data_IF_494834782171
#
_entry.id   IF_494834782171
#
_cell.length_a   1.000
_cell.length_b   1.000
_cell.length_c   1.000
_cell.angle_alpha   90.00
_cell.angle_beta   90.00
_cell.angle_gamma   90.00
#
_symmetry.space_group_name_H-M   'P 1'
#
loop_
_entity.id
_entity.type
_entity.pdbx_description
1 polymer ?
#
# COMPACT_ATOMS: atom_id res chain seq x y z
N UNK A 1 45.36 -10.62 16.17
CA UNK A 1 43.75 -9.52 16.29
C UNK A 1 42.76 -11.05 15.42
N UNK A 2 42.24 -11.68 16.62
CA UNK A 2 40.99 -12.46 16.00
C UNK A 2 40.02 -11.63 16.24
N UNK A 3 39.27 -12.15 14.97
CA UNK A 3 37.99 -11.26 13.88
C UNK A 3 36.91 -11.49 15.15
N UNK A 4 36.09 -10.46 15.35
CA UNK A 4 35.08 -10.90 15.87
C UNK A 4 33.66 -10.94 15.20
N UNK A 5 33.98 -12.17 14.46
CA UNK A 5 33.23 -12.60 12.86
C UNK A 5 32.38 -13.76 13.59
N UNK A 6 30.87 -12.73 14.51
CA UNK A 6 30.25 -13.72 15.07
C UNK A 6 29.59 -13.04 16.46
N UNK A 7 29.50 -11.60 16.16
CA UNK A 7 28.74 -10.60 17.04
C UNK A 7 27.49 -10.19 16.66
N UNK A 8 26.54 -10.73 16.82
CA UNK A 8 25.06 -10.53 16.35
C UNK A 8 25.21 -8.99 16.38
N UNK A 9 25.46 -8.37 17.78
CA UNK A 9 25.06 -7.30 17.83
C UNK A 9 25.87 -5.90 16.73
N UNK A 10 27.04 -6.05 16.63
CA UNK A 10 28.08 -5.44 15.51
C UNK A 10 27.18 -5.69 13.82
N UNK A 11 26.64 -7.35 14.01
CA UNK A 11 26.46 -7.55 13.03
C UNK A 11 24.64 -6.86 12.63
N UNK A 12 23.86 -6.52 13.65
CA UNK A 12 22.85 -5.81 13.16
C UNK A 12 22.87 -4.29 13.30
N UNK A 13 24.00 -3.46 13.94
CA UNK A 13 24.72 -2.35 13.69
C UNK A 13 25.16 -2.20 12.12
N UNK A 14 25.48 -2.58 11.72
CA UNK A 14 25.92 -2.99 10.18
C UNK A 14 24.97 -3.38 9.36
N UNK A 15 23.85 -4.10 9.32
CA UNK A 15 22.41 -4.35 9.06
C UNK A 15 22.19 -2.90 8.62
N UNK A 16 21.85 -2.01 9.89
CA UNK A 16 21.23 -0.95 9.44
C UNK A 16 21.41 0.33 9.35
N UNK A 17 22.89 0.58 9.54
CA UNK A 17 23.55 1.61 9.65
C UNK A 17 24.16 1.55 7.40
N UNK A 18 25.42 0.59 7.75
CA UNK A 18 25.79 0.53 6.06
C UNK A 18 25.13 0.13 5.11
N UNK A 19 24.17 -1.12 5.09
CA UNK A 19 23.49 -2.50 4.14
C UNK A 19 22.00 -0.96 3.73
N UNK A 20 21.47 -0.87 5.18
CA UNK A 20 19.91 -0.38 4.88
C UNK A 20 20.02 1.03 4.65
N UNK A 21 20.75 2.13 5.44
CA UNK A 21 21.29 3.64 5.32
C UNK A 21 21.82 3.99 4.10
N UNK A 22 22.73 3.30 4.13
CA UNK A 22 24.57 4.20 3.10
C UNK A 22 23.94 3.23 2.13
N UNK A 23 23.49 2.07 1.88
CA UNK A 23 23.73 1.24 0.69
C UNK A 23 22.73 1.47 -0.11
N UNK A 24 21.27 0.78 0.50
CA UNK A 24 20.41 0.77 0.20
C UNK A 24 19.49 1.74 0.23
N UNK A 25 19.81 3.08 0.56
CA UNK A 25 18.64 4.30 1.09
C UNK A 25 17.72 3.71 1.30
N UNK A 26 17.41 2.45 2.36
CA UNK A 26 16.14 2.59 2.45
C UNK A 26 15.12 3.63 3.29
N UNK A 27 14.00 4.18 2.94
CA UNK A 27 12.76 4.46 3.47
C UNK A 27 12.82 4.68 4.91
N UNK A 28 12.56 5.62 5.84
CA UNK A 28 12.79 5.75 7.02
C UNK A 28 11.63 4.78 8.16
N UNK A 29 10.22 4.57 6.84
CA UNK A 29 9.11 3.87 7.31
C UNK A 29 10.09 2.42 7.47
N UNK A 30 10.91 1.89 6.44
CA UNK A 30 11.26 0.54 6.17
C UNK A 30 12.06 0.18 7.41
N UNK A 31 12.88 1.16 7.48
CA UNK A 31 14.11 1.12 8.52
C UNK A 31 12.93 0.78 10.22
N UNK A 32 12.04 1.70 10.06
CA UNK A 32 11.32 1.66 11.81
C UNK A 32 10.96 0.31 11.31
N UNK A 33 10.23 -0.48 10.66
CA UNK A 33 9.25 -1.61 10.05
C UNK A 33 10.05 -2.64 10.88
N UNK A 34 11.49 -2.67 9.84
CA UNK A 34 12.72 -3.77 10.01
C UNK A 34 13.24 -3.74 11.85
N UNK A 35 14.00 -2.64 12.69
CA UNK A 35 13.53 -2.12 13.74
C UNK A 35 12.62 -2.80 14.84
N UNK A 36 11.33 -2.33 14.25
CA UNK A 36 9.90 -2.89 15.18
C UNK A 36 10.37 -4.42 15.05
N UNK A 37 10.83 -5.24 13.97
CA UNK A 37 10.44 -6.66 14.18
C UNK A 37 11.75 -6.77 14.72
N UNK A 38 12.97 -6.48 14.91
CA UNK A 38 13.83 -6.88 15.68
C UNK A 38 14.00 -6.96 17.11
N UNK A 39 13.21 -5.74 17.53
CA UNK A 39 13.06 -5.42 18.92
C UNK A 39 12.01 -6.44 19.42
N UNK A 40 11.24 -6.98 18.43
CA UNK A 40 10.39 -8.17 18.70
C UNK A 40 10.79 -9.31 18.98
N UNK A 41 11.60 -9.83 18.04
CA UNK A 41 12.54 -10.63 17.95
C UNK A 41 13.09 -11.13 18.98
N UNK A 42 14.35 -9.74 19.41
CA UNK A 42 14.95 -10.04 20.42
C UNK A 42 14.80 -10.03 21.60
N UNK A 43 13.16 -9.84 22.32
CA UNK A 43 12.99 -9.62 23.27
C UNK A 43 11.95 -11.43 23.16
N UNK A 44 11.67 -11.41 22.54
CA UNK A 44 11.60 -13.54 22.19
C UNK A 44 12.49 -14.02 22.21
N UNK A 45 13.86 -13.86 21.87
CA UNK A 45 14.61 -14.89 22.11
C UNK A 45 15.31 -14.48 23.40
N UNK A 46 15.34 -13.10 24.08
CA UNK A 46 15.81 -12.98 25.31
C UNK A 46 14.97 -13.80 26.67
N UNK A 47 13.63 -14.04 26.52
CA UNK A 47 12.70 -15.07 26.53
C UNK A 47 12.84 -16.24 27.08
N UNK A 48 12.98 -16.92 25.66
CA UNK A 48 13.12 -18.32 25.13
C UNK A 48 14.66 -18.53 25.64
N UNK A 49 15.68 -17.76 25.44
CA UNK A 49 17.05 -18.38 25.84
C UNK A 49 17.70 -17.84 27.35
N UNK A 50 16.74 -17.21 27.84
CA UNK A 50 17.22 -16.53 29.18
C UNK A 50 18.50 -15.88 28.82
N UNK A 51 19.18 -15.13 27.57
CA UNK A 51 20.34 -14.20 27.24
C UNK A 51 20.11 -12.95 26.73
N UNK A 52 20.68 -12.58 27.29
CA UNK A 52 20.20 -10.86 27.09
C UNK A 52 20.66 -10.50 25.67
N UNK A 53 20.19 -9.65 24.87
CA UNK A 53 20.21 -9.70 23.04
C UNK A 53 21.25 -9.12 23.19
N UNK A 54 22.01 -8.07 24.14
CA UNK A 54 23.53 -8.29 23.84
C UNK A 54 24.71 -9.14 23.62
N UNK A 55 24.29 -10.42 24.10
CA UNK A 55 24.94 -11.68 25.08
C UNK A 55 24.63 -12.20 23.69
N UNK A 56 24.03 -12.38 22.51
CA UNK A 56 22.96 -13.23 21.79
C UNK A 56 24.26 -13.42 20.10
N UNK A 57 24.65 -14.22 20.23
CA UNK A 57 25.35 -14.71 19.19
C UNK A 57 24.52 -15.48 17.96
N UNK A 58 25.34 -15.43 17.31
CA UNK A 58 23.87 -15.41 15.43
C UNK A 58 24.19 -16.57 15.81
N UNK A 59 24.57 -17.95 15.91
CA UNK A 59 24.33 -19.53 16.11
C UNK A 59 22.81 -19.55 16.62
N UNK A 60 22.93 -18.89 18.05
CA UNK A 60 21.63 -19.24 18.74
C UNK A 60 20.56 -18.66 17.91
N UNK A 61 20.11 -18.03 17.00
CA UNK A 61 18.96 -17.47 15.74
C UNK A 61 18.67 -18.35 14.65
N UNK A 62 18.71 -19.61 15.22
CA UNK A 62 18.53 -20.71 13.99
C UNK A 62 16.71 -20.80 13.76
N UNK A 63 16.72 -21.52 12.47
CA UNK A 63 15.94 -21.51 11.99
C UNK A 63 14.73 -22.08 12.97
N UNK A 64 14.83 -22.73 13.89
CA UNK A 64 13.87 -23.49 15.26
C UNK A 64 13.16 -22.16 16.05
N UNK A 65 14.03 -21.12 16.25
CA UNK A 65 14.07 -19.79 17.16
C UNK A 65 13.19 -19.23 16.43
N UNK A 66 13.11 -18.81 14.88
CA UNK A 66 12.78 -17.96 13.93
C UNK A 66 11.70 -18.58 14.08
N UNK A 67 10.95 -19.66 13.28
CA UNK A 67 10.17 -20.33 13.44
C UNK A 67 8.78 -20.28 14.70
N UNK A 68 9.49 -20.48 15.80
CA UNK A 68 8.69 -20.40 16.89
C UNK A 68 8.72 -18.66 17.31
N UNK A 69 9.50 -17.55 17.03
CA UNK A 69 9.08 -16.51 17.18
C UNK A 69 7.94 -16.15 16.19
N UNK A 70 7.57 -16.79 14.69
CA UNK A 70 6.89 -16.36 13.80
C UNK A 70 5.57 -17.24 14.40
N UNK A 71 5.78 -18.06 14.88
CA UNK A 71 4.54 -18.87 15.68
C UNK A 71 3.97 -17.91 16.73
N UNK A 72 5.08 -17.38 17.73
CA UNK A 72 4.54 -16.47 18.79
C UNK A 72 3.67 -15.19 18.12
N UNK A 73 4.18 -15.02 17.25
CA UNK A 73 3.40 -13.84 16.52
C UNK A 73 1.59 -13.79 15.95
N UNK A 74 1.69 -14.98 15.77
CA UNK A 74 0.68 -15.36 15.31
C UNK A 74 -0.63 -16.20 16.80
N UNK A 75 -0.17 -17.03 17.34
CA UNK A 75 -0.88 -17.59 18.76
C UNK A 75 -1.51 -16.66 19.73
N UNK A 76 0.04 -15.84 20.09
CA UNK A 76 0.12 -14.56 21.35
C UNK A 76 -0.20 -13.68 21.05
N UNK A 77 -0.21 -12.74 19.42
CA UNK A 77 -0.22 -11.52 19.33
C UNK A 77 -1.30 -11.62 18.54
N UNK A 78 -1.80 -12.71 17.99
CA UNK A 78 -3.01 -12.70 17.05
C UNK A 78 -2.89 -12.25 15.56
N UNK A 79 -1.22 -12.13 15.00
CA UNK A 79 -0.74 -11.23 14.09
C UNK A 79 -1.48 -12.27 12.72
N UNK A 80 -1.77 -11.41 11.79
CA UNK A 80 -2.48 -12.19 10.57
C UNK A 80 -1.00 -12.68 9.33
N UNK A 81 -1.46 -13.59 8.81
CA UNK A 81 0.30 -14.25 7.75
C UNK A 81 0.63 -13.24 6.94
N UNK A 82 0.28 -12.31 6.59
CA UNK A 82 0.12 -11.00 5.96
C UNK A 82 1.64 -10.49 6.40
N UNK A 83 1.12 -9.60 7.84
CA UNK A 83 2.09 -9.12 8.66
C UNK A 83 3.44 -10.30 9.29
N UNK A 84 2.99 -11.27 9.69
CA UNK A 84 3.74 -12.26 9.96
C UNK A 84 5.18 -12.31 8.91
N UNK A 85 4.17 -13.06 7.55
CA UNK A 85 5.42 -12.91 6.46
C UNK A 85 6.10 -11.20 6.46
N UNK A 86 5.52 -10.40 6.75
CA UNK A 86 6.78 -8.60 6.22
C UNK A 86 7.72 -9.00 7.46
N UNK A 87 7.26 -9.56 8.58
CA UNK A 87 8.25 -9.40 9.84
C UNK A 87 9.37 -10.69 9.61
N UNK A 88 9.39 -11.63 9.02
CA UNK A 88 9.97 -12.52 8.41
C UNK A 88 10.69 -12.22 7.27
N UNK A 89 9.84 -11.32 6.55
CA UNK A 89 10.62 -10.91 5.29
C UNK A 89 12.36 -9.57 5.65
N UNK A 90 12.21 -8.76 6.62
CA UNK A 90 12.76 -8.39 7.56
C UNK A 90 13.97 -9.46 8.40
N UNK A 91 13.68 -10.28 8.40
CA UNK A 91 14.41 -11.09 9.13
C UNK A 91 15.41 -12.18 8.13
N UNK A 92 14.77 -12.21 6.75
CA UNK A 92 15.68 -13.01 5.88
C UNK A 92 16.26 -11.64 5.10
N UNK A 93 15.91 -10.42 5.21
CA UNK A 93 16.92 -9.44 4.45
C UNK A 93 18.11 -9.29 5.24
N UNK A 94 18.22 -9.68 6.97
CA UNK A 94 19.16 -9.60 7.40
C UNK A 94 20.42 -10.82 7.35
N UNK A 95 19.88 -12.12 7.37
CA UNK A 95 20.14 -13.20 7.05
C UNK A 95 21.11 -13.35 5.76
N UNK A 96 20.45 -12.45 4.59
CA UNK A 96 21.53 -12.37 3.62
C UNK A 96 21.80 -11.50 3.58
N UNK A 97 22.23 -10.25 4.19
CA UNK A 97 23.09 -9.42 4.83
C UNK A 97 24.24 -10.11 5.27
N UNK A 98 24.03 -10.69 6.73
CA UNK A 98 24.91 -11.56 7.16
C UNK A 98 25.57 -12.64 6.71
N UNK A 99 24.89 -13.34 5.41
CA UNK A 99 25.88 -14.74 4.90
C UNK A 99 26.62 -13.92 3.67
N UNK A 100 27.61 -12.39 3.78
CA UNK A 100 28.23 -12.03 3.36
C UNK A 100 29.28 -11.49 4.77
N UNK A 101 29.06 -11.32 5.44
CA UNK A 101 29.77 -10.59 6.48
C UNK A 101 30.53 -11.76 7.63
N UNK A 102 29.64 -13.01 7.50
CA UNK A 102 30.07 -14.22 8.45
C UNK A 102 29.69 -15.60 7.46
N UNK A 103 30.39 -15.76 6.65
CA UNK A 103 30.71 -17.02 5.74
C UNK A 103 30.17 -18.58 6.14
N UNK A 104 31.09 -18.41 7.69
CA UNK A 104 31.27 -19.72 8.10
C UNK A 104 29.96 -20.25 9.09
N UNK A 105 29.25 -19.34 8.40
CA UNK A 105 27.21 -19.67 9.31
C UNK A 105 26.62 -19.63 7.92
N UNK A 106 27.35 -20.26 6.94
CA UNK A 106 26.74 -20.58 5.45
C UNK A 106 25.52 -21.59 6.04
N UNK A 107 25.67 -22.56 6.42
CA UNK A 107 24.60 -23.46 6.70
C UNK A 107 23.74 -23.47 7.72
N UNK A 108 23.80 -22.43 8.44
CA UNK A 108 22.54 -21.76 9.67
C UNK A 108 21.90 -20.53 8.87
N UNK A 109 22.35 -19.73 7.86
CA UNK A 109 21.81 -18.54 7.26
C UNK A 109 20.89 -19.60 5.93
N UNK A 110 21.35 -20.72 5.02
CA UNK A 110 20.75 -21.03 4.34
C UNK A 110 19.37 -21.95 4.93
N UNK A 111 19.21 -22.64 6.25
CA UNK A 111 17.97 -23.37 7.00
C UNK A 111 17.30 -21.82 6.99
N UNK A 112 17.45 -20.70 7.41
CA UNK A 112 16.80 -19.58 8.20
C UNK A 112 16.11 -18.89 6.98
N UNK A 113 16.96 -19.15 6.04
CA UNK A 113 16.34 -18.73 4.42
C UNK A 113 15.67 -19.49 3.60
N UNK A 114 15.36 -20.77 4.18
CA UNK A 114 14.24 -21.93 3.65
C UNK A 114 13.00 -21.86 4.56
N UNK A 115 12.79 -21.18 5.78
CA UNK A 115 11.39 -20.81 6.04
C UNK A 115 10.50 -20.78 4.99
N UNK A 116 9.40 -21.70 5.35
CA UNK A 116 8.34 -21.21 4.09
C UNK A 116 7.74 -19.70 4.16
N UNK A 117 7.43 -18.65 3.28
CA UNK A 117 6.28 -17.61 3.57
C UNK A 117 5.23 -18.32 3.92
N UNK A 118 3.59 -18.37 4.64
CA UNK A 118 2.48 -19.06 4.55
C UNK A 118 2.10 -17.78 3.49
N UNK A 119 1.24 -18.69 3.08
CA UNK A 119 0.35 -18.48 1.95
C UNK A 119 -1.11 -17.26 2.80
N UNK A 120 -1.01 -16.09 2.02
CA UNK A 120 -2.37 -14.76 2.28
C UNK A 120 -3.21 -15.27 1.07
N UNK A 121 -4.69 -14.94 2.02
CA UNK A 121 -5.47 -15.07 1.52
C UNK A 121 -5.42 -13.52 0.46
N UNK A 122 -5.74 -13.24 -0.68
CA UNK A 122 -6.06 -12.21 -1.39
C UNK A 122 -7.29 -11.82 -1.04
N UNK A 123 -8.04 -10.93 -0.04
CA UNK A 123 -8.78 -10.25 -0.04
C UNK A 123 -9.20 -9.37 -1.27
N UNK A 124 -10.98 -9.66 -2.00
CA UNK A 124 -10.90 -9.17 -3.30
C UNK A 124 -10.83 -7.23 -2.95
N UNK A 125 -9.91 -6.95 -3.77
CA UNK A 125 -10.33 -5.26 -3.88
C UNK A 125 -10.90 -4.48 -3.60
N UNK A 126 -11.39 -3.69 -2.37
CA UNK A 126 -12.78 -2.99 -2.19
C UNK A 126 -12.20 -2.02 -3.03
N UNK A 127 -13.18 -1.05 -4.03
CA UNK A 127 -13.65 -0.25 -4.60
C UNK A 127 -14.97 0.23 -4.61
N UNK A 128 -15.17 1.59 -4.45
CA UNK A 128 -16.66 2.55 -4.69
C UNK A 128 -16.82 2.36 -6.18
N UNK A 129 -18.30 2.33 -5.97
CA UNK A 129 -19.17 2.86 -7.76
C UNK A 129 -19.42 4.23 -7.91
N UNK A 130 -19.81 4.28 -9.14
CA UNK A 130 -19.79 5.41 -9.53
C UNK A 130 -20.91 6.64 -8.74
N UNK A 131 -22.16 6.41 -8.26
CA UNK A 131 -22.89 6.54 -7.25
C UNK A 131 -22.34 7.31 -6.06
N UNK A 132 -21.51 6.10 -5.27
CA UNK A 132 -20.96 5.81 -4.44
C UNK A 132 -19.51 6.89 -4.37
N UNK A 133 -18.93 7.25 -5.33
CA UNK A 133 -17.70 8.83 -5.46
C UNK A 133 -18.70 9.81 -5.62
N UNK A 134 -20.12 9.89 -6.52
CA UNK A 134 -20.55 10.98 -6.68
C UNK A 134 -21.27 11.64 -5.25
N UNK A 135 -21.56 10.60 -4.34
CA UNK A 135 -21.96 10.52 -2.93
C UNK A 135 -21.07 10.93 -2.28
N UNK A 136 -19.70 10.90 -2.58
CA UNK A 136 -18.89 11.47 -1.47
C UNK A 136 -18.14 12.44 -1.57
N UNK A 137 -18.31 13.09 -2.83
CA UNK A 137 -17.65 14.22 -3.57
C UNK A 137 -18.62 15.60 -3.15
N UNK A 138 -20.20 14.77 -2.89
CA UNK A 138 -20.92 15.92 -2.33
C UNK A 138 -20.96 16.10 -1.24
N UNK A 139 -20.67 15.44 -0.26
CA UNK A 139 -20.57 15.21 1.21
C UNK A 139 -20.32 16.09 2.01
N UNK A 140 -18.67 16.34 1.36
CA UNK A 140 -18.63 18.29 1.92
C UNK A 140 -19.09 19.29 1.99
N UNK A 141 -19.58 19.97 2.64
CA UNK A 141 -20.04 21.34 2.86
C UNK A 141 -19.16 22.46 2.44
N UNK A 142 -19.36 22.84 1.14
CA UNK A 142 -18.58 23.56 0.41
C UNK A 142 -18.52 25.55 0.93
N UNK A 143 -19.96 25.22 1.67
CA UNK A 143 -19.52 27.05 2.17
C UNK A 143 -18.99 27.27 3.24
N UNK A 144 -18.08 26.12 3.98
CA UNK A 144 -16.81 26.35 4.39
C UNK A 144 -15.35 26.05 4.01
N UNK A 145 -14.37 26.81 4.24
CA UNK A 145 -13.26 26.47 3.78
C UNK A 145 -12.79 25.22 3.59
N UNK A 146 -13.08 24.48 5.33
CA UNK A 146 -12.47 23.23 5.51
C UNK A 146 -13.24 22.49 4.43
N UNK A 147 -14.40 22.96 4.36
CA UNK A 147 -15.40 21.72 3.27
C UNK A 147 -15.02 21.82 1.73
N UNK A 148 -14.52 23.01 1.44
CA UNK A 148 -14.11 23.48 0.29
C UNK A 148 -12.56 22.98 -0.05
N UNK A 149 -11.53 22.57 0.67
CA UNK A 149 -10.35 21.93 0.80
C UNK A 149 -10.86 20.42 0.54
N UNK A 150 -11.57 19.83 1.46
CA UNK A 150 -11.89 18.64 1.67
C UNK A 150 -12.61 17.68 0.46
N UNK A 151 -13.52 19.22 -0.49
CA UNK A 151 -14.17 18.28 -1.38
C UNK A 151 -13.30 18.44 -3.16
N UNK A 152 -11.93 19.58 -2.74
CA UNK A 152 -10.83 19.22 -3.60
C UNK A 152 -10.02 18.53 -3.42
N UNK A 153 -9.77 18.10 -2.52
CA UNK A 153 -8.78 16.53 -1.83
C UNK A 153 -9.32 15.70 -2.34
N UNK A 154 -10.92 15.23 -1.84
CA UNK A 154 -11.60 14.10 -2.34
C UNK A 154 -11.70 14.13 -3.96
N UNK A 155 -11.88 15.27 -4.65
CA UNK A 155 -11.59 15.15 -6.11
C UNK A 155 -10.82 14.79 -6.81
N UNK A 156 -9.60 15.28 -6.02
CA UNK A 156 -7.80 15.08 -6.78
C UNK A 156 -7.98 13.56 -6.90
N UNK A 157 -8.30 13.38 -5.31
CA UNK A 157 -7.74 11.36 -4.78
C UNK A 157 -8.27 10.49 -5.84
N UNK A 158 -9.47 10.70 -6.10
CA UNK A 158 -10.58 9.94 -6.75
C UNK A 158 -9.97 10.01 -8.34
N UNK A 159 -9.50 10.71 -9.05
CA UNK A 159 -9.09 11.75 -10.67
C UNK A 159 -7.88 10.90 -10.69
N UNK A 160 -6.88 11.30 -9.59
CA UNK A 160 -5.31 11.11 -9.73
C UNK A 160 -5.25 9.45 -9.14
N UNK A 161 -5.75 8.91 -8.44
CA UNK A 161 -5.31 8.14 -7.61
C UNK A 161 -4.06 8.29 -6.79
N UNK A 162 -3.73 9.60 -6.39
CA UNK A 162 -2.51 9.76 -6.10
C UNK A 162 -2.40 8.71 -4.60
N UNK A 163 -1.20 8.42 -3.88
CA UNK A 163 -0.60 7.71 -2.75
C UNK A 163 -1.04 8.83 -1.71
N UNK A 164 -1.44 8.20 -0.23
CA UNK A 164 -1.86 9.09 0.54
C UNK A 164 -0.47 10.18 1.06
N UNK A 165 0.75 9.50 0.69
CA UNK A 165 1.81 10.38 1.00
C UNK A 165 2.29 11.55 -0.19
N UNK A 166 2.02 11.33 -1.24
CA UNK A 166 1.59 11.77 -2.00
C UNK A 166 0.61 13.38 -2.32
N UNK A 167 -0.70 12.65 -1.72
CA UNK A 167 -1.74 13.66 -1.87
C UNK A 167 -1.18 15.05 -0.59
N UNK A 168 -0.57 14.16 0.88
CA UNK A 168 -0.05 15.37 1.78
C UNK A 168 0.84 15.91 1.44
N UNK A 169 1.61 15.57 0.61
CA UNK A 169 3.14 16.38 0.35
C UNK A 169 3.54 16.88 -0.94
N UNK A 170 2.03 17.58 -1.29
CA UNK A 170 1.72 18.32 -2.90
C UNK A 170 1.66 19.60 -2.26
N UNK A 171 2.39 20.29 -3.35
CA UNK A 171 2.59 21.87 -2.91
C UNK A 171 1.75 22.35 -4.63
N UNK A 172 1.20 23.43 -3.89
CA UNK A 172 0.55 24.77 -5.07
C UNK A 172 1.68 24.76 -6.26
N UNK A 173 2.63 24.05 -6.60
CA UNK A 173 4.18 24.77 -7.83
C UNK A 173 3.53 23.08 -8.12
N UNK A 174 3.42 21.66 -7.86
CA UNK A 174 3.58 20.88 -8.63
C UNK A 174 2.04 20.80 -9.25
N UNK A 175 0.73 21.66 -9.14
CA UNK A 175 0.13 21.63 -10.33
C UNK A 175 0.03 22.54 -11.33
N UNK A 176 0.09 21.90 -12.37
CA UNK A 176 0.08 23.02 -13.70
C UNK A 176 -1.05 22.88 -14.93
N UNK A 177 -1.78 24.21 -14.52
CA UNK A 177 -2.70 24.55 -15.57
C UNK A 177 -2.33 24.67 -17.55
N UNK A 178 -3.44 24.84 -18.01
CA UNK A 178 -3.39 24.74 -19.65
C UNK A 178 -3.16 24.06 -20.06
N UNK A 179 -2.36 23.64 -21.16
CA UNK A 179 -2.40 22.81 -22.31
C UNK A 179 -1.27 21.46 -21.42
N UNK A 180 -1.85 20.20 -21.46
CA UNK A 180 -1.45 19.43 -21.09
C UNK A 180 -1.06 19.23 -19.07
N UNK A 181 -2.18 20.21 -18.86
CA UNK A 181 -2.71 20.28 -16.92
C UNK A 181 -2.58 18.88 -16.70
N UNK A 182 -1.78 18.92 -15.72
CA UNK A 182 -1.05 17.57 -14.53
C UNK A 182 -0.77 18.51 -13.25
N UNK A 183 -0.80 17.37 -12.36
CA UNK A 183 -0.17 17.52 -11.07
C UNK A 183 1.55 16.78 -11.19
N UNK A 184 2.18 16.68 -11.01
CA UNK A 184 3.70 16.30 -10.40
C UNK A 184 3.81 16.09 -9.47
N UNK A 185 4.45 14.77 -9.41
CA UNK A 185 4.51 13.95 -8.11
C UNK A 185 5.39 13.19 -8.03
N UNK A 186 5.95 13.15 -7.28
CA UNK A 186 7.40 12.18 -5.95
C UNK A 186 6.70 11.38 -5.60
N UNK A 187 7.26 9.88 -6.47
CA UNK A 187 6.93 9.09 -5.87
C UNK A 187 7.59 8.16 -5.17
N UNK A 188 7.40 6.87 -4.53
CA UNK A 188 8.30 6.10 -3.82
C UNK A 188 9.28 5.52 -4.76
N UNK A 189 10.64 5.66 -4.31
CA UNK A 189 12.10 5.59 -4.93
C UNK A 189 12.19 6.66 -5.99
N UNK A 190 11.45 8.05 -5.02
CA UNK A 190 12.30 8.73 -5.81
C UNK A 190 12.05 9.24 -7.50
N UNK A 191 10.90 8.29 -7.82
CA UNK A 191 10.35 8.80 -9.27
C UNK A 191 9.34 9.72 -9.38
N UNK A 192 9.22 10.14 -10.47
CA UNK A 192 8.77 11.26 -10.45
C UNK A 192 8.04 10.82 -12.13
N UNK A 193 6.54 11.69 -11.65
CA UNK A 193 5.78 11.39 -12.98
C UNK A 193 4.52 12.18 -13.09
N UNK A 194 3.65 13.00 -13.81
CA UNK A 194 2.45 13.36 -14.26
C UNK A 194 1.53 12.99 -14.29
N UNK A 195 0.22 13.18 -13.28
CA UNK A 195 -0.89 12.56 -13.52
C UNK A 195 -2.00 13.70 -14.28
N UNK A 196 -2.07 13.40 -15.26
CA UNK A 196 -3.29 14.32 -16.46
C UNK A 196 -4.26 14.82 -15.21
N UNK A 197 -4.86 16.26 -15.18
CA UNK A 197 -5.75 16.63 -14.76
C UNK A 197 -7.15 16.89 -15.76
N UNK A 198 -8.58 16.46 -15.57
CA UNK A 198 -9.53 16.51 -16.43
C UNK A 198 -10.00 18.07 -16.11
N UNK A 199 -10.98 18.56 -17.01
CA UNK A 199 -11.50 20.17 -17.40
C UNK A 199 -11.74 20.68 -15.85
N UNK A 200 -12.69 19.99 -15.72
CA UNK A 200 -13.48 20.08 -13.81
C UNK A 200 -12.60 20.37 -13.13
N UNK A 201 -11.49 19.01 -12.76
CA UNK A 201 -11.10 19.53 -11.95
C UNK A 201 -10.16 20.60 -11.33
N UNK A 202 -9.58 20.83 -13.13
CA UNK A 202 -8.73 22.39 -13.04
C UNK A 202 -9.78 23.29 -12.68
N UNK A 203 -10.64 23.26 -13.18
CA UNK A 203 -12.14 24.73 -12.61
C UNK A 203 -11.82 24.97 -11.38
N UNK A 204 -11.86 23.47 -10.25
CA UNK A 204 -12.27 23.53 -8.83
C UNK A 204 -10.75 23.69 -8.05
N UNK A 205 -9.69 23.37 -9.43
CA UNK A 205 -8.31 23.41 -8.21
C UNK A 205 -7.82 25.13 -7.87
N UNK A 206 -8.06 25.66 -9.68
CA UNK A 206 -8.03 27.33 -9.52
C UNK A 206 -9.05 28.00 -8.67
N UNK A 207 -9.88 27.42 -8.66
CA UNK A 207 -11.01 28.57 -7.57
C UNK A 207 -10.62 28.02 -6.14
N UNK A 208 -10.14 27.12 -6.20
CA UNK A 208 -9.49 26.77 -4.22
C UNK A 208 -8.29 27.77 -4.14
N UNK A 209 -7.36 27.46 -5.29
CA UNK A 209 -5.66 28.01 -4.70
C UNK A 209 -6.05 29.40 -5.15
N UNK A 210 -6.97 30.04 -5.59
CA UNK A 210 -6.87 31.52 -6.12
C UNK A 210 -8.10 32.12 -4.53
N UNK A 211 -8.69 31.45 -4.21
CA UNK A 211 -9.59 31.69 -3.34
C UNK A 211 -8.85 31.46 -1.91
N UNK A 212 -8.48 30.33 -1.39
CA UNK A 212 -8.79 29.73 0.21
C UNK A 212 -7.31 29.37 0.07
N UNK A 213 -6.48 29.51 -0.78
CA UNK A 213 -4.82 29.34 -0.22
C UNK A 213 -4.22 31.00 -0.32
N UNK A 214 -3.47 31.33 0.61
CA UNK A 214 -2.56 32.55 0.53
C UNK A 214 -1.64 32.47 0.01
N UNK A 215 -0.85 33.60 -0.54
CA UNK A 215 -0.26 34.15 -1.46
C UNK A 215 0.74 32.94 -2.23
N UNK A 216 1.68 32.84 -0.62
CA UNK A 216 2.64 31.85 -0.89
C UNK A 216 2.95 30.41 -0.09
N UNK A 217 1.74 29.22 -0.48
CA UNK A 217 1.09 28.58 -0.32
C UNK A 217 2.33 27.65 0.41
N UNK A 218 2.85 26.95 1.04
CA UNK A 218 3.66 25.46 1.49
C UNK A 218 3.22 24.13 1.10
N UNK A 219 2.19 24.28 1.30
CA UNK A 219 0.92 23.03 0.78
C UNK A 219 0.07 23.15 0.06
N UNK A 220 -0.81 22.36 -0.78
CA UNK A 220 -1.64 22.53 -1.53
C UNK A 220 -3.21 22.13 -0.40
N UNK A 221 -3.32 21.23 0.44
CA UNK A 221 -3.79 20.97 1.04
C UNK A 221 -3.67 21.55 2.86
N UNK A 222 -3.66 22.83 3.12
CA UNK A 222 -3.13 23.03 4.76
C UNK A 222 -4.41 21.87 5.46
N UNK A 223 -3.76 22.58 6.57
CA UNK A 223 -4.38 21.96 8.05
C UNK A 223 -5.27 23.72 8.41
N UNK A 224 -6.55 23.49 8.97
CA UNK A 224 -7.07 25.07 10.06
C UNK A 224 -5.88 25.91 10.88
N UNK A 225 -4.73 24.75 11.14
CA UNK A 225 -3.24 25.74 11.39
C UNK A 225 -2.55 26.12 10.30
N UNK A 226 -2.46 26.05 9.03
CA UNK A 226 -1.96 26.01 7.92
C UNK A 226 -0.72 25.59 7.82
N UNK A 227 -0.12 24.32 8.83
CA UNK A 227 0.21 22.91 8.53
C UNK A 227 -0.16 22.12 7.58
N UNK A 228 0.86 21.39 6.56
CA UNK A 228 0.86 20.03 5.98
C UNK A 228 -0.41 19.37 6.90
N UNK A 229 -1.37 18.95 5.99
CA UNK A 229 -2.30 17.96 6.48
C UNK A 229 -1.52 16.25 7.06
N UNK A 230 -1.60 16.24 8.13
CA UNK A 230 -0.82 14.33 8.34
C UNK A 230 -1.73 13.54 7.61
N UNK A 231 -0.98 12.07 7.44
CA UNK A 231 -1.69 10.90 6.57
C UNK A 231 -2.64 10.67 7.74
N UNK A 232 -3.17 10.54 9.24
CA UNK A 232 -4.27 10.80 10.04
C UNK A 232 -5.20 11.82 9.72
N UNK A 233 -4.76 13.17 9.59
CA UNK A 233 -5.58 14.06 9.27
C UNK A 233 -6.35 13.54 7.74
N UNK A 234 -5.91 13.37 6.93
CA UNK A 234 -6.52 12.61 5.25
C UNK A 234 -7.77 11.35 5.83
N UNK A 235 -6.92 10.29 6.80
CA UNK A 235 -7.88 9.12 6.97
C UNK A 235 -8.95 9.73 7.67
N UNK A 236 -8.92 10.61 8.78
CA UNK A 236 -10.38 10.55 9.70
C UNK A 236 -11.23 11.75 8.03
N UNK A 237 -10.50 12.28 7.45
CA UNK A 237 -11.27 13.40 6.64
C UNK A 237 -12.01 12.48 5.96
N UNK A 238 -11.37 11.69 5.16
CA UNK A 238 -12.24 10.44 4.21
C UNK A 238 -13.33 9.85 5.39
N UNK A 239 -12.95 9.15 5.90
CA UNK A 239 -14.14 8.68 7.68
C UNK A 239 -15.29 9.54 8.00
N UNK A 240 -14.67 10.50 8.27
CA UNK A 240 -15.49 11.63 8.43
C UNK A 240 -16.48 11.69 7.15
N UNK A 241 -16.67 12.05 5.86
CA UNK A 241 -17.38 12.62 4.72
C UNK A 241 -18.13 11.19 4.20
N UNK A 242 -16.99 9.55 4.39
CA UNK A 242 -18.21 8.40 4.18
C UNK A 242 -19.04 8.05 5.10
N UNK A 243 -19.31 8.78 6.22
CA UNK A 243 -20.46 8.59 7.30
C UNK A 243 -21.30 9.78 6.70
N UNK A 244 -21.12 10.93 6.43
CA UNK A 244 -21.95 12.21 5.74
C UNK A 244 -22.24 11.46 4.75
N UNK A 245 -22.04 10.85 3.25
CA UNK A 245 -22.49 10.28 2.46
C UNK A 245 -23.16 9.01 2.48
N UNK A 246 -22.56 8.43 3.70
CA UNK A 246 -23.57 7.05 4.08
C UNK A 246 -25.24 7.31 4.36
N UNK A 247 -25.80 8.60 4.55
CA UNK A 247 -27.20 8.78 4.50
C UNK A 247 -27.70 8.81 3.19
N UNK A 248 -27.11 9.56 2.16
CA UNK A 248 -27.45 9.43 0.93
C UNK A 248 -27.57 8.15 0.28
N UNK A 249 -26.61 7.67 0.46
CA UNK A 249 -26.17 5.83 -0.29
C UNK A 249 -25.32 4.88 0.77
N UNK A 250 -26.63 4.39 1.26
CA UNK A 250 -25.89 3.37 2.42
C UNK A 250 -25.27 2.26 1.70
N UNK A 251 -24.86 2.18 0.94
CA UNK A 251 -24.19 1.02 0.51
C UNK A 251 -22.49 1.00 1.04
N UNK A 252 -22.39 2.17 1.00
CA UNK A 252 -20.80 3.16 1.86
C UNK A 252 -20.68 2.83 3.07
N UNK A 253 -22.17 2.45 4.22
CA UNK A 253 -21.63 2.35 5.31
C UNK A 253 -21.33 0.68 5.92
N UNK A 254 -21.50 0.18 4.23
CA UNK A 254 -21.00 -1.60 4.71
C UNK A 254 -19.39 -1.57 3.97
N UNK A 255 -18.83 -0.66 3.42
CA UNK A 255 -17.58 -0.19 3.06
C UNK A 255 -16.81 0.52 3.85
N UNK A 256 -15.38 -0.01 4.37
CA UNK A 256 -14.37 0.66 4.87
C UNK A 256 -13.51 1.19 4.11
N UNK A 257 -14.21 2.21 3.55
CA UNK A 257 -13.36 3.44 2.82
C UNK A 257 -11.91 4.07 3.24
N UNK A 258 -10.92 4.11 2.56
CA UNK A 258 -9.71 4.59 2.65
C UNK A 258 -9.29 5.42 1.74
N UNK A 259 -8.02 6.28 1.70
CA UNK A 259 -7.34 6.79 0.96
C UNK A 259 -6.67 5.67 -0.26
N UNK A 260 -6.58 5.08 0.20
CA UNK A 260 -6.23 3.36 -0.50
C UNK A 260 -7.58 2.77 -1.43
N UNK A 261 -8.47 2.87 -0.96
CA UNK A 261 -9.60 2.55 -1.58
C UNK A 261 -10.01 3.35 -2.36
N UNK A 262 -9.55 4.70 -2.34
CA UNK A 262 -10.04 6.10 -3.60
C UNK A 262 -9.09 5.71 -4.58
N UNK A 263 -7.90 5.27 -4.76
CA UNK A 263 -6.73 4.82 -5.27
C UNK A 263 -7.06 3.55 -6.31
N UNK A 264 -7.92 2.44 -5.38
CA UNK A 264 -7.97 0.91 -6.22
C UNK A 264 -9.53 1.82 -7.27
N UNK A 265 -10.42 2.68 -6.47
CA UNK A 265 -11.41 3.05 -7.57
C UNK A 265 -11.01 3.91 -8.58
N UNK A 266 -10.12 4.94 -8.59
CA UNK A 266 -9.55 5.03 -9.86
C UNK A 266 -8.95 3.97 -10.63
N UNK A 267 -8.37 2.73 -10.35
CA UNK A 267 -7.32 2.26 -10.82
C UNK A 267 -8.77 1.28 -11.25
N UNK A 268 -9.89 0.90 -11.36
CA UNK A 268 -10.77 -0.09 -11.72
C UNK A 268 -11.87 0.44 -12.59
N UNK A 269 -11.75 1.83 -12.49
CA UNK A 269 -12.43 3.54 -12.96
C UNK A 269 -11.46 3.30 -14.76
N UNK A 270 -10.35 3.49 -14.74
CA UNK A 270 -9.55 3.41 -15.84
C UNK A 270 -9.88 1.86 -16.47
N UNK A 271 -9.52 0.86 -15.80
CA UNK A 271 -9.59 -0.33 -16.61
C UNK A 271 -11.35 -1.01 -16.78
N UNK A 272 -12.10 -0.24 -16.20
CA UNK A 272 -13.47 -0.16 -16.86
C UNK A 272 -13.52 0.47 -18.73
N UNK A 273 -13.18 1.82 -18.02
CA UNK A 273 -12.72 2.53 -19.57
C UNK A 273 -12.08 1.70 -20.67
N UNK A 274 -10.99 0.81 -20.10
CA UNK A 274 -10.82 0.10 -21.28
C UNK A 274 -9.23 0.59 -21.46
N UNK A 275 -8.65 1.54 -20.78
CA UNK A 275 -7.26 1.78 -20.68
C UNK A 275 -5.90 0.20 -20.14
N UNK A 276 -5.01 0.38 -21.03
CA UNK A 276 -4.20 -0.71 -20.64
C UNK A 276 -3.89 -0.85 -19.67
N UNK A 277 -3.20 -1.99 -19.10
CA UNK A 277 -2.69 -2.03 -17.72
C UNK A 277 -1.33 -1.06 -17.62
N UNK A 278 -0.59 -1.12 -18.51
CA UNK A 278 0.65 -0.11 -18.53
C UNK A 278 0.03 0.88 -18.29
N UNK A 279 -0.42 1.64 -19.01
CA UNK A 279 -1.19 2.83 -19.00
C UNK A 279 -1.20 3.11 -16.92
N UNK A 280 -2.43 2.64 -16.91
CA UNK A 280 -2.68 2.54 -15.24
C UNK A 280 -1.36 2.24 -14.22
N UNK A 281 -0.48 1.39 -14.91
CA UNK A 281 0.89 1.14 -14.00
C UNK A 281 1.57 2.52 -13.77
N UNK A 282 1.79 2.92 -14.71
CA UNK A 282 2.28 4.81 -15.12
C UNK A 282 1.26 5.56 -14.42
N UNK A 283 0.25 5.77 -14.55
CA UNK A 283 -0.54 6.57 -14.44
C UNK A 283 -0.94 6.92 -12.35
N UNK A 284 -0.71 5.61 -11.84
CA UNK A 284 -0.79 5.34 -10.54
C UNK A 284 0.98 5.06 -9.81
N UNK A 285 1.54 4.85 -10.97
CA UNK A 285 3.19 5.00 -10.43
C UNK A 285 2.84 3.73 -9.65
N UNK A 286 2.81 2.39 -10.30
CA UNK A 286 3.05 1.49 -9.75
C UNK A 286 4.84 0.94 -10.11
N UNK A 287 5.26 0.22 -9.40
CA UNK A 287 6.81 -0.67 -10.15
C UNK A 287 6.91 -1.77 -10.53
N UNK A 288 5.47 -2.86 -10.22
CA UNK A 288 5.49 -3.65 -11.04
C UNK A 288 3.77 -4.00 -11.94
N UNK A 289 4.18 -4.14 -12.84
CA UNK A 289 2.39 -4.75 -13.75
C UNK A 289 1.85 -5.88 -12.80
N UNK A 290 2.47 -6.08 -11.95
CA UNK A 290 1.77 -7.21 -10.73
C UNK A 290 0.74 -6.84 -9.83
N UNK A 291 1.39 -5.52 -9.54
CA UNK A 291 0.44 -4.34 -8.52
C UNK A 291 -1.12 -3.90 -9.93
N UNK A 292 -0.83 -4.29 -10.97
CA UNK A 292 -1.86 -4.02 -11.74
C UNK A 292 -2.91 -5.03 -11.95
N UNK A 293 -2.30 -6.45 -11.32
CA UNK A 293 -3.24 -7.84 -12.06
C UNK A 293 -4.16 -7.49 -11.03
N UNK A 294 -4.21 -7.05 -10.04
CA UNK A 294 -5.35 -7.30 -8.69
C UNK A 294 -6.73 -6.94 -9.19
N UNK A 295 -6.55 -5.47 -9.68
CA UNK A 295 -7.78 -5.05 -10.24
C UNK A 295 -8.22 -5.89 -11.52
N UNK A 296 -8.01 -6.64 -12.12
CA UNK A 296 -8.04 -7.32 -13.18
C UNK A 296 -8.80 -8.45 -12.53
N UNK A 297 -8.76 -9.45 -11.62
CA UNK A 297 -9.06 -10.18 -10.59
C UNK A 297 -10.71 -9.91 -9.81
N UNK A 298 -11.04 -8.71 -9.68
CA UNK A 298 -11.73 -7.73 -8.79
C UNK A 298 -12.87 -7.51 -10.01
N UNK A 299 -12.58 -7.23 -11.37
CA UNK A 299 -13.54 -6.86 -12.10
C UNK A 299 -14.10 -8.04 -12.46
N UNK A 300 -15.53 -8.65 -12.44
CA UNK A 300 -16.25 -9.76 -13.26
C UNK A 300 -16.63 -8.91 -14.49
N UNK A 301 -17.29 -7.31 -14.41
CA UNK A 301 -17.83 -6.65 -15.54
C UNK A 301 -16.99 -7.05 -16.72
N UNK A 302 -15.59 -6.89 -16.86
CA UNK A 302 -14.49 -6.69 -17.81
C UNK A 302 -14.46 -7.70 -18.31
N UNK A 303 -14.52 -8.61 -17.48
CA UNK A 303 -14.58 -10.40 -17.92
C UNK A 303 -15.33 -10.78 -19.04
N UNK A 304 -16.66 -10.60 -18.43
CA UNK A 304 -17.67 -10.44 -19.16
C UNK A 304 -18.01 -9.70 -20.41
N UNK A 305 -17.98 -8.37 -20.58
CA UNK A 305 -17.01 -7.77 -22.00
C UNK A 305 -15.92 -8.42 -23.15
N UNK A 306 -15.33 -8.97 -22.03
CA UNK A 306 -14.49 -9.96 -23.16
C UNK A 306 -14.46 -10.97 -23.68
N UNK A 307 -15.90 -11.51 -22.80
CA UNK A 307 -16.43 -12.66 -22.95
C UNK A 307 -17.60 -12.75 -24.51
N UNK A 308 -18.13 -11.33 -23.99
CA UNK A 308 -18.75 -10.74 -25.53
C UNK A 308 -18.30 -10.55 -26.63
N UNK A 309 -16.62 -10.38 -26.41
CA UNK A 309 -16.19 -9.87 -27.89
C UNK A 309 -15.69 -10.95 -28.52
N UNK A 310 -15.80 -12.26 -28.04
CA UNK A 310 -14.96 -13.38 -28.07
C UNK A 310 -15.80 -14.59 -27.91
N UNK A 311 -17.13 -14.40 -27.97
CA UNK A 311 -18.13 -15.36 -28.16
C UNK A 311 -18.34 -15.34 -29.73
N UNK A 312 -18.54 -16.87 -30.15
CA UNK A 312 -18.57 -16.82 -31.64
C UNK A 312 -20.62 -16.49 -32.34
N UNK A 313 -20.54 -16.23 -33.04
CA UNK A 313 -21.78 -15.30 -33.24
C UNK A 313 -22.82 -16.79 -33.05
N UNK A 314 -24.19 -16.51 -32.08
CA UNK A 314 -25.13 -17.33 -32.10
C UNK A 314 -25.02 -18.27 -30.67
N UNK A 315 -23.87 -18.04 -30.19
CA UNK A 315 -23.70 -18.74 -28.55
C UNK A 315 -24.46 -17.35 -27.45
N UNK A 316 -25.59 -17.92 -26.99
CA UNK A 316 -26.07 -17.08 -25.63
C UNK A 316 -24.98 -17.49 -24.47
N UNK A 317 -23.81 -16.84 -24.22
CA UNK A 317 -23.53 -17.12 -22.87
C UNK A 317 -24.33 -17.28 -21.58
N UNK A 318 -24.59 -19.02 -21.72
CA UNK A 318 -25.16 -18.81 -20.39
C UNK A 318 -23.69 -19.76 -18.97
N UNK A 319 -24.54 -19.43 -17.89
CA UNK A 319 -23.18 -19.44 -16.70
C UNK A 319 -22.98 -21.10 -16.93
N UNK A 320 -21.41 -21.33 -16.91
CA UNK A 320 -21.28 -22.55 -16.72
C UNK A 320 -21.20 -23.38 -15.66
N UNK A 321 -22.22 -24.72 -15.36
CA UNK A 321 -22.66 -25.21 -14.51
C UNK A 321 -21.92 -26.33 -14.51
N UNK A 322 -20.55 -26.99 -13.85
CA UNK A 322 -20.36 -28.39 -13.74
C UNK A 322 -21.05 -29.59 -13.93
N UNK A 323 -21.49 -30.05 -14.30
CA UNK A 323 -22.22 -31.19 -14.14
C UNK A 323 -21.68 -32.01 -13.67
N UNK A 324 -20.57 -32.68 -14.15
CA UNK A 324 -18.95 -33.90 -13.37
C UNK A 324 -19.28 -34.09 -11.59
N UNK A 325 -19.44 -34.97 -11.34
CA UNK A 325 -19.43 -34.59 -9.87
C UNK A 325 -17.92 -34.73 -9.37
N UNK A 326 -16.72 -35.17 -10.20
CA UNK A 326 -15.70 -34.91 -9.89
C UNK A 326 -15.16 -33.76 -10.22
N UNK A 327 -15.75 -32.74 -11.00
CA UNK A 327 -15.70 -31.69 -10.75
C UNK A 327 -16.26 -30.45 -9.32
N UNK A 328 -17.52 -31.08 -9.34
CA UNK A 328 -17.98 -31.08 -8.04
C UNK A 328 -17.17 -31.01 -6.62
N UNK A 329 -16.75 -32.28 -6.74
CA UNK A 329 -15.88 -32.61 -5.54
C UNK A 329 -14.55 -31.72 -5.46
N UNK A 330 -13.77 -31.53 -6.81
CA UNK A 330 -12.48 -30.43 -6.88
C UNK A 330 -12.57 -29.38 -6.52
N UNK A 331 -14.07 -28.50 -6.49
CA UNK A 331 -14.69 -27.61 -6.10
C UNK A 331 -14.49 -27.17 -4.95
N UNK A 332 -15.16 -28.64 -4.17
CA UNK A 332 -15.16 -28.08 -2.52
C UNK A 332 -14.14 -28.74 -1.54
N UNK A 333 -12.85 -29.15 -2.01
CA UNK A 333 -11.58 -29.02 -1.28
C UNK A 333 -10.93 -27.62 -1.20
#
# INVERSE_FOLDING_TARGET
>A
MTAATGNLAVLLEGFFTRRLMQQRQASAHTIASYRDTFRLFLRFAEKRLKVAPSALALEQLDAPLIAAFLADLEHERGVGARSRNLRQSAIRSFFRYAAFESPGHAGLIQRVLAIPSKRCTRKQVCHLTREEVEALLAAPDRTTWSGRRDHVLLLLAVQTGLRLSEITGLRAADVRFGTGAHVHVLGKGRKERCTPLANQTQVVLRSWMSRDLGPEPVTLFPSARGSRLSADGVQYLVAKHVATAGRACPSLTRKRVTPHVLRHTTAVELLQAGVDRSVIALWLGHESLETTQIYLDADLTLKERVLDKVAPPGVQARRYRPEDKLMAFLSAL
#
